data_IF_528274626554
#
_entry.id   IF_528274626554
#
_cell.length_a   1.000
_cell.length_b   1.000
_cell.length_c   1.000
_cell.angle_alpha   90.00
_cell.angle_beta   90.00
_cell.angle_gamma   90.00
#
_symmetry.space_group_name_H-M   'P 1'
#
loop_
_entity.id
_entity.type
_entity.pdbx_description
1 polymer ?
#
# COMPACT_ATOMS: atom_id res chain seq x y z
N UNK A 1 -0.53 6.92 2.57
CA UNK A 1 0.30 6.67 0.85
C UNK A 1 1.42 5.44 1.48
N UNK A 2 1.09 4.56 0.57
CA UNK A 2 2.12 3.37 0.78
C UNK A 2 3.22 3.61 -0.43
N UNK A 3 4.55 3.05 -0.10
CA UNK A 3 5.64 2.78 -1.04
C UNK A 3 6.87 1.61 -0.38
N UNK A 4 6.39 0.33 -1.07
CA UNK A 4 7.48 -0.76 -0.96
C UNK A 4 8.30 -0.60 -2.18
N UNK A 5 10.14 -1.42 -2.11
CA UNK A 5 10.57 -1.26 -2.59
C UNK A 5 11.27 -3.02 -2.24
N UNK A 6 11.24 -3.57 -3.49
CA UNK A 6 11.49 -4.72 -3.61
C UNK A 6 13.00 -5.17 -3.93
N UNK A 7 13.82 -6.49 -3.83
CA UNK A 7 14.82 -6.37 -4.04
C UNK A 7 15.48 -6.67 -5.67
N UNK A 8 14.21 -7.32 -6.50
CA UNK A 8 14.43 -6.88 -7.79
C UNK A 8 14.57 -5.59 -7.95
N UNK A 9 14.61 -4.40 -7.44
CA UNK A 9 14.50 -3.01 -7.28
C UNK A 9 12.76 -2.74 -8.46
N UNK A 10 11.79 -3.72 -8.38
CA UNK A 10 10.56 -3.12 -8.54
C UNK A 10 9.53 -2.65 -7.76
N UNK A 11 8.91 -1.75 -7.42
CA UNK A 11 8.06 -0.60 -6.30
C UNK A 11 7.02 -0.91 -6.59
N UNK A 12 6.08 -1.21 -5.40
CA UNK A 12 4.72 -0.86 -5.37
C UNK A 12 4.32 0.73 -5.03
N UNK A 13 3.86 1.67 -5.56
CA UNK A 13 3.36 2.50 -4.54
C UNK A 13 1.88 2.71 -4.47
N UNK A 14 1.34 3.25 -3.85
CA UNK A 14 -0.34 3.38 -3.51
C UNK A 14 -0.60 4.47 -2.31
N UNK A 15 -1.20 5.47 -2.61
CA UNK A 15 -1.86 6.50 -2.41
C UNK A 15 -3.89 6.42 -2.21
N UNK A 16 -4.06 7.16 -1.07
CA UNK A 16 -5.15 6.95 -0.60
C UNK A 16 -5.37 7.89 0.76
N UNK A 17 -6.19 8.99 0.74
CA UNK A 17 -6.90 9.82 1.71
C UNK A 17 -8.11 9.68 2.30
N UNK A 18 -8.31 9.16 3.52
CA UNK A 18 -9.20 9.07 4.51
C UNK A 18 -9.80 10.36 4.75
N UNK A 19 -11.52 10.47 4.94
CA UNK A 19 -11.98 11.56 5.00
C UNK A 19 -12.23 11.73 6.55
N UNK A 20 -12.00 10.26 7.51
CA UNK A 20 -11.83 10.43 8.99
C UNK A 20 -11.05 9.07 9.08
N UNK A 21 -10.58 9.14 10.67
CA UNK A 21 -10.09 7.77 11.01
C UNK A 21 -10.79 6.70 10.80
N UNK A 22 -12.18 6.17 10.95
CA UNK A 22 -12.39 5.08 10.42
C UNK A 22 -13.14 4.99 9.44
N UNK A 23 -13.27 6.05 8.02
CA UNK A 23 -13.31 5.77 6.93
C UNK A 23 -13.42 4.70 5.74
N UNK A 24 -13.98 4.07 5.57
CA UNK A 24 -13.99 3.23 4.34
C UNK A 24 -13.69 3.78 3.28
N UNK A 25 -14.01 5.29 2.90
CA UNK A 25 -13.92 6.17 1.63
C UNK A 25 -12.94 6.60 1.69
N UNK A 26 -12.36 7.00 0.00
CA UNK A 26 -11.48 7.26 0.15
C UNK A 26 -11.38 8.51 -1.12
N UNK A 27 -10.99 10.10 -0.50
CA UNK A 27 -10.92 11.01 -1.71
C UNK A 27 -10.00 11.13 -2.87
N UNK A 28 -9.16 10.91 -2.62
CA UNK A 28 -8.77 10.14 -3.74
C UNK A 28 -7.81 8.71 -3.51
N UNK A 29 -7.41 8.18 -4.46
CA UNK A 29 -7.02 6.53 -4.94
C UNK A 29 -6.00 6.05 -5.88
N UNK A 30 -5.02 6.06 -5.54
CA UNK A 30 -3.86 5.30 -7.01
C UNK A 30 -3.62 4.35 -6.35
N UNK A 31 -3.09 3.20 -7.80
CA UNK A 31 -1.96 2.46 -7.41
C UNK A 31 -1.22 2.27 -8.84
N UNK A 32 -0.14 1.68 -8.16
CA UNK A 32 1.03 1.89 -9.58
C UNK A 32 1.84 0.92 -9.08
N UNK A 33 2.39 0.14 -9.76
CA UNK A 33 3.55 -1.03 -10.11
C UNK A 33 4.61 -0.81 -10.45
N UNK A 34 5.98 -0.64 -10.68
CA UNK A 34 7.02 -0.57 -11.27
C UNK A 34 7.85 -1.54 -11.63
N UNK A 35 7.60 -2.76 -12.47
CA UNK A 35 8.37 -3.99 -12.79
C UNK A 35 9.63 -3.49 -12.95
N UNK A 36 10.90 -3.41 -12.81
CA UNK A 36 11.89 -3.16 -13.05
C UNK A 36 12.49 -4.59 -14.13
N UNK A 37 12.32 -5.91 -13.91
CA UNK A 37 12.05 -6.85 -14.38
C UNK A 37 12.18 -7.07 -15.65
N UNK A 38 10.75 -6.07 -16.20
CA UNK A 38 10.32 -5.95 -17.16
C UNK A 38 10.14 -4.78 -18.13
N UNK A 39 10.25 -3.94 -17.53
CA UNK A 39 10.76 -2.13 -17.86
C UNK A 39 9.26 -1.84 -18.28
N UNK A 40 8.25 -2.38 -17.10
CA UNK A 40 7.08 -2.17 -17.28
C UNK A 40 6.02 -0.99 -16.11
N UNK A 41 5.73 0.00 -16.17
CA UNK A 41 4.61 0.63 -15.13
C UNK A 41 2.86 0.14 -15.41
N UNK A 42 2.65 -0.79 -14.94
CA UNK A 42 1.32 -1.36 -14.77
C UNK A 42 0.88 0.13 -13.43
N UNK A 43 -0.02 0.63 -14.34
CA UNK A 43 -1.01 1.66 -13.54
C UNK A 43 -2.61 1.23 -13.49
N UNK A 44 -3.00 1.44 -12.51
CA UNK A 44 -4.61 1.28 -12.25
C UNK A 44 -5.26 2.52 -12.48
N UNK A 45 -6.29 2.41 -13.34
CA UNK A 45 -7.35 2.83 -13.43
C UNK A 45 -8.15 3.35 -12.18
N UNK A 46 -8.24 4.52 -11.58
CA UNK A 46 -9.31 4.90 -10.56
C UNK A 46 -9.65 3.20 -9.66
N UNK A 47 -8.60 2.44 -9.09
CA UNK A 47 -8.65 1.62 -8.19
C UNK A 47 -9.90 2.13 -7.29
N UNK A 48 -10.47 0.70 -7.10
CA UNK A 48 -11.31 0.12 -6.14
C UNK A 48 -10.12 -0.06 -4.88
N UNK A 49 -9.74 0.90 -4.00
CA UNK A 49 -8.89 0.43 -2.81
C UNK A 49 -9.72 0.35 -1.73
N UNK A 50 -9.32 -0.51 -0.81
CA UNK A 50 -9.99 -1.55 0.14
C UNK A 50 -8.47 -1.34 1.25
N UNK A 51 -8.53 -0.53 2.74
CA UNK A 51 -6.89 -1.10 3.18
C UNK A 51 -7.73 -1.54 4.92
N UNK A 52 -7.38 -2.68 5.16
CA UNK A 52 -7.70 -3.35 6.45
C UNK A 52 -6.58 -3.57 7.51
N UNK A 53 -6.98 -3.48 8.39
CA UNK A 53 -5.69 -3.87 9.40
C UNK A 53 -6.30 -5.12 10.56
N UNK A 54 -4.76 -6.09 10.94
CA UNK A 54 -5.19 -6.52 12.00
C UNK A 54 -4.64 -6.66 13.09
N UNK A 55 -4.15 -6.16 14.88
CA UNK A 55 -3.62 -6.22 15.35
C UNK A 55 -3.66 -7.61 16.20
N UNK A 56 -2.40 -8.08 16.18
CA UNK A 56 -2.05 -9.33 16.71
C UNK A 56 -0.76 -8.99 17.91
N UNK A 57 -0.28 -10.16 17.97
CA UNK A 57 1.67 -9.56 18.33
C UNK A 57 2.23 -8.58 17.51
N UNK A 58 2.34 -8.54 15.98
CA UNK A 58 2.10 -7.50 14.96
C UNK A 58 0.96 -6.39 14.27
N UNK A 59 1.32 -5.70 14.22
CA UNK A 59 0.44 -5.02 13.28
C UNK A 59 0.32 -4.88 11.69
N UNK A 60 -0.78 -5.65 11.19
CA UNK A 60 -0.36 -6.16 9.84
C UNK A 60 -1.55 -5.31 9.07
N UNK A 61 -1.38 -5.24 7.91
CA UNK A 61 -2.20 -4.12 6.80
C UNK A 61 -2.23 -4.89 5.96
N UNK A 62 -3.74 -4.97 5.26
CA UNK A 62 -3.98 -5.91 3.99
C UNK A 62 -4.45 -4.66 2.84
N UNK A 63 -3.53 -4.79 1.95
CA UNK A 63 -4.20 -3.78 1.02
C UNK A 63 -4.61 -4.26 -0.14
N UNK A 64 -5.73 -4.25 -0.73
CA UNK A 64 -6.47 -4.65 -1.70
C UNK A 64 -6.74 -3.51 -2.78
N UNK A 65 -6.55 -3.89 -3.85
CA UNK A 65 -6.88 -3.25 -5.03
C UNK A 65 -7.16 -3.73 -6.30
N UNK A 66 -8.55 -2.88 -7.16
CA UNK A 66 -9.16 -3.36 -8.22
C UNK A 66 -9.39 -2.59 -9.17
N UNK A 67 -9.40 -2.98 -9.81
CA UNK A 67 -9.82 -2.16 -11.97
C UNK A 67 -10.47 -3.36 -12.88
N UNK A 68 -10.30 -2.41 -13.66
CA UNK A 68 -11.24 -3.04 -14.77
C UNK A 68 -10.30 -4.48 -15.42
N UNK A 69 -9.36 -4.63 -15.00
CA UNK A 69 -8.67 -5.77 -15.63
C UNK A 69 -7.58 -6.41 -14.89
N UNK A 70 -7.35 -5.50 -13.52
CA UNK A 70 -6.15 -6.19 -12.71
C UNK A 70 -6.77 -5.97 -11.50
N UNK A 71 -6.05 -6.97 -10.51
CA UNK A 71 -6.25 -7.32 -9.31
C UNK A 71 -5.17 -7.37 -8.19
N UNK A 72 -5.09 -6.39 -7.20
CA UNK A 72 -3.73 -6.66 -6.53
C UNK A 72 -3.76 -6.85 -5.01
N UNK A 73 -3.27 -7.38 -4.36
CA UNK A 73 -2.95 -7.56 -3.17
C UNK A 73 -2.10 -7.59 -2.47
N UNK A 74 -1.56 -6.99 -1.26
CA UNK A 74 -0.33 -7.28 -0.12
C UNK A 74 -0.46 -7.00 0.93
N UNK A 75 0.17 -7.96 1.59
CA UNK A 75 -0.01 -7.86 2.81
C UNK A 75 1.41 -7.13 3.67
N UNK A 76 1.17 -6.47 4.50
CA UNK A 76 2.39 -5.66 5.07
C UNK A 76 2.41 -5.56 6.68
N UNK A 77 3.27 -6.27 7.38
CA UNK A 77 3.80 -6.03 8.44
C UNK A 77 4.59 -4.84 9.35
N UNK A 78 4.28 -4.47 10.21
CA UNK A 78 4.67 -3.30 10.53
C UNK A 78 6.08 -3.80 11.48
N UNK A 79 7.06 -2.98 11.49
CA UNK A 79 8.43 -3.26 12.42
C UNK A 79 8.70 -2.22 13.03
N UNK A 80 8.00 -0.84 12.92
CA UNK A 80 8.69 0.00 13.42
C UNK A 80 7.27 1.75 13.33
N UNK A 81 6.70 2.46 14.15
CA UNK A 81 6.07 3.07 14.08
C UNK A 81 6.43 4.65 14.43
N UNK A 82 6.03 5.87 13.74
CA UNK A 82 6.11 6.99 14.51
C UNK A 82 4.54 7.60 14.20
N UNK A 83 4.19 8.50 15.51
CA UNK A 83 3.10 9.14 15.70
C UNK A 83 3.67 11.08 15.56
N UNK A 84 2.78 11.82 14.53
CA UNK A 84 3.11 13.27 14.39
C UNK A 84 1.31 13.70 14.70
N UNK A 85 1.64 14.52 15.89
CA UNK A 85 0.47 15.03 15.80
C UNK A 85 0.65 16.57 15.38
N UNK A 86 0.00 16.96 14.48
CA UNK A 86 -0.11 18.09 13.69
C UNK A 86 -0.97 19.29 14.26
N UNK A 87 -0.36 20.01 15.01
CA UNK A 87 -1.49 21.30 15.61
C UNK A 87 -1.10 22.70 14.51
N UNK A 88 -2.39 22.28 13.63
CA UNK A 88 -2.32 23.95 12.97
C UNK A 88 -3.22 23.32 11.55
N UNK A 89 -4.22 24.48 11.29
CA UNK A 89 -5.26 24.59 9.96
C UNK A 89 -6.40 23.04 10.20
N UNK A 90 -6.62 22.40 11.42
CA UNK A 90 -7.18 20.87 11.39
C UNK A 90 -6.28 20.27 12.33
N UNK A 91 -6.65 19.50 13.12
CA UNK A 91 -6.20 18.45 13.94
C UNK A 91 -6.26 17.31 13.25
N UNK A 92 -5.09 16.86 12.33
CA UNK A 92 -4.83 15.65 11.37
C UNK A 92 -3.62 14.96 12.76
N UNK A 93 -3.75 13.30 12.44
CA UNK A 93 -3.11 12.63 12.99
C UNK A 93 -2.93 11.99 11.79
N UNK A 94 -0.74 11.60 12.11
CA UNK A 94 -0.40 11.48 11.05
C UNK A 94 0.26 10.23 11.52
N UNK A 95 0.03 9.01 10.29
CA UNK A 95 1.14 7.70 11.58
C UNK A 95 1.74 6.65 10.62
N UNK A 96 3.70 6.90 10.72
CA UNK A 96 4.05 6.45 9.73
C UNK A 96 4.79 5.22 10.41
N UNK A 97 4.43 4.16 9.38
CA UNK A 97 4.79 2.65 9.57
C UNK A 97 6.05 2.48 8.68
N UNK A 98 7.05 1.61 9.31
CA UNK A 98 8.32 1.22 8.67
C UNK A 98 7.55 -0.08 8.42
N UNK A 99 7.58 -0.74 7.28
CA UNK A 99 6.62 -2.13 6.80
C UNK A 99 7.95 -2.87 6.27
N UNK A 100 7.81 -4.22 6.32
CA UNK A 100 7.61 -5.53 5.88
C UNK A 100 6.75 -5.80 4.58
N UNK A 101 7.00 -6.89 3.43
CA UNK A 101 5.97 -7.69 2.84
C UNK A 101 6.07 -9.28 3.34
N UNK A 102 4.72 -9.46 3.82
CA UNK A 102 4.76 -11.25 3.87
C UNK A 102 3.95 -11.50 2.62
N UNK A 103 3.15 -11.01 2.03
CA UNK A 103 2.24 -11.64 0.91
C UNK A 103 2.51 -10.59 -0.47
N UNK A 104 2.33 -10.57 -1.73
CA UNK A 104 1.89 -10.15 -3.09
C UNK A 104 1.08 -10.74 -3.74
N UNK A 105 0.47 -10.43 -4.37
CA UNK A 105 -0.09 -10.89 -5.56
C UNK A 105 -0.10 -9.99 -6.58
N UNK A 106 -0.07 -9.46 -7.53
CA UNK A 106 -0.36 -8.57 -8.73
C UNK A 106 -0.80 -9.63 -9.78
N UNK A 107 -2.31 -9.66 -10.28
CA UNK A 107 -2.87 -10.52 -11.86
C UNK A 107 -3.09 -8.93 -12.49
N UNK A 108 -2.63 -9.36 -13.63
CA UNK A 108 -2.98 -8.48 -14.91
C UNK A 108 -3.98 -9.59 -15.77
N UNK A 109 -4.13 -8.79 -17.04
CA UNK A 109 -4.81 -9.71 -18.00
C UNK A 109 -3.52 -10.86 -18.73
N UNK A 110 -2.36 -10.52 -18.44
CA UNK A 110 -1.66 -11.54 -19.31
C UNK A 110 -0.63 -12.29 -18.43
N UNK A 111 -0.62 -11.86 -17.18
CA UNK A 111 0.75 -11.99 -15.89
C UNK A 111 0.23 -12.22 -14.57
N UNK A 112 0.64 -13.08 -13.78
CA UNK A 112 0.60 -13.00 -12.29
C UNK A 112 2.25 -12.37 -11.65
N UNK A 113 2.20 -11.24 -11.06
CA UNK A 113 3.25 -11.15 -10.03
C UNK A 113 3.26 -11.20 -8.53
N UNK A 114 4.07 -12.69 -8.30
CA UNK A 114 3.72 -12.63 -7.01
C UNK A 114 5.08 -12.55 -6.15
N UNK A 115 5.05 -12.37 -5.11
CA UNK A 115 6.16 -11.99 -3.86
C UNK A 115 7.60 -12.92 -4.17
N UNK A 116 7.28 -14.06 -4.44
CA UNK A 116 9.05 -14.84 -5.06
C UNK A 116 9.05 -14.30 -6.45
N UNK A 117 8.55 -13.69 -7.24
CA UNK A 117 9.12 -12.92 -8.03
C UNK A 117 9.81 -11.69 -7.92
N UNK A 118 9.80 -10.97 -6.68
CA UNK A 118 10.53 -9.92 -6.35
C UNK A 118 11.38 -10.05 -5.10
N UNK A 119 11.62 -10.93 -4.47
CA UNK A 119 12.31 -10.88 -3.48
C UNK A 119 11.84 -10.86 -2.06
N UNK A 120 12.45 -10.24 -1.03
CA UNK A 120 12.65 -9.46 0.37
C UNK A 120 12.45 -8.29 -0.27
N UNK A 121 12.04 -7.25 0.74
CA UNK A 121 11.53 -5.57 0.55
C UNK A 121 11.42 -4.81 1.54
N UNK A 122 11.59 -3.82 1.56
CA UNK A 122 11.20 -3.01 2.57
C UNK A 122 10.26 -1.36 2.05
N UNK A 123 9.15 -0.55 2.83
CA UNK A 123 8.44 0.15 2.82
C UNK A 123 8.25 0.95 3.89
N UNK A 124 7.76 2.02 3.39
CA UNK A 124 6.69 2.69 4.82
C UNK A 124 4.79 2.40 4.13
N UNK A 125 4.30 2.78 4.49
CA UNK A 125 2.80 3.17 4.89
C UNK A 125 2.50 4.48 5.77
N UNK A 126 1.46 4.79 5.57
CA UNK A 126 1.29 5.95 6.08
C UNK A 126 -0.11 6.29 6.26
N UNK A 127 -0.98 6.24 7.54
CA UNK A 127 -2.54 6.11 7.56
C UNK A 127 -2.93 7.43 8.39
N UNK A 128 -2.96 8.34 7.75
CA UNK A 128 -3.04 9.87 7.84
C UNK A 128 -5.24 10.06 7.60
N UNK A 129 -5.50 10.80 8.60
CA UNK A 129 -6.61 11.18 9.01
C UNK A 129 -7.12 12.46 9.76
N UNK A 130 -7.90 12.98 10.01
CA UNK A 130 -8.95 14.27 10.21
C UNK A 130 -9.78 13.42 11.99
#
# INVERSE_FOLDING_TARGET
MGRIIFQNSSVVSFFCLKTWKDSKNYFRRSLTFCDQKNNEIIRFDNPKLKISKRKGDTLLWLVEGKDHDKDFRIMLETCAEKQFAMKGGGSQVYIKYAVLHKELRLKTKDRIVALDDLGGGVGTFEDAYW
#
